data_IF_626234320153
#
_entry.id   IF_626234320153
#
_cell.length_a   1.000
_cell.length_b   1.000
_cell.length_c   1.000
_cell.angle_alpha   90.00
_cell.angle_beta   90.00
_cell.angle_gamma   90.00
#
_symmetry.space_group_name_H-M   'P 1'
#
loop_
_entity.id
_entity.type
_entity.pdbx_description
1 polymer ?
#
# COMPACT_ATOMS: atom_id res chain seq x y z
N UNK A 1 26.48 13.56 -30.28
CA UNK A 1 27.12 13.35 -31.65
C UNK A 1 28.19 13.01 -31.61
N UNK A 2 28.87 11.78 -32.43
CA UNK A 2 30.10 11.31 -32.05
C UNK A 2 30.72 12.30 -33.29
N UNK A 3 32.06 12.98 -32.43
CA UNK A 3 32.65 14.16 -33.27
C UNK A 3 33.97 13.21 -34.50
N UNK A 4 34.23 13.87 -35.94
CA UNK A 4 35.27 12.81 -36.09
C UNK A 4 36.49 13.49 -36.17
N UNK A 5 37.73 12.80 -35.71
CA UNK A 5 38.80 12.76 -35.54
C UNK A 5 38.92 12.33 -33.65
N UNK A 6 37.98 12.53 -33.44
CA UNK A 6 37.74 12.30 -31.62
C UNK A 6 38.08 11.29 -31.08
N UNK A 7 38.78 10.59 -30.49
CA UNK A 7 39.05 9.40 -29.23
C UNK A 7 38.32 9.04 -28.20
N UNK A 8 37.23 8.04 -28.30
CA UNK A 8 36.13 7.62 -27.06
C UNK A 8 36.02 6.52 -26.51
N UNK A 9 36.43 6.85 -25.31
CA UNK A 9 36.40 5.38 -24.43
C UNK A 9 35.25 4.74 -24.56
N UNK A 10 35.36 3.49 -24.10
CA UNK A 10 34.16 2.18 -24.41
C UNK A 10 32.96 3.07 -23.56
N UNK A 11 33.27 3.31 -22.24
CA UNK A 11 31.89 3.79 -21.62
C UNK A 11 30.98 4.95 -22.10
N UNK A 12 32.01 5.95 -22.60
CA UNK A 12 31.67 7.21 -23.23
C UNK A 12 30.79 7.10 -24.23
N UNK A 13 31.48 5.91 -25.30
CA UNK A 13 30.24 5.40 -26.38
C UNK A 13 29.25 5.00 -26.19
N UNK A 14 29.03 3.97 -24.73
CA UNK A 14 27.74 3.44 -24.42
C UNK A 14 26.75 4.36 -23.78
N UNK A 15 27.20 5.43 -23.34
CA UNK A 15 26.57 6.45 -22.77
C UNK A 15 26.09 7.23 -23.96
N UNK A 16 26.42 7.61 -25.17
CA UNK A 16 26.34 7.92 -26.30
C UNK A 16 25.13 7.23 -26.63
N UNK A 17 25.43 5.98 -27.01
CA UNK A 17 24.46 5.12 -27.49
C UNK A 17 23.21 5.07 -26.87
N UNK A 18 23.53 4.76 -25.40
CA UNK A 18 22.19 4.60 -24.44
C UNK A 18 21.14 5.96 -24.41
N UNK A 19 21.94 7.13 -24.48
CA UNK A 19 21.32 8.66 -24.95
C UNK A 19 20.77 8.54 -26.49
N UNK A 20 21.04 8.43 -27.43
CA UNK A 20 20.73 8.46 -28.56
C UNK A 20 19.25 7.33 -28.24
N UNK A 21 19.49 5.90 -28.62
CA UNK A 21 18.58 4.96 -28.30
C UNK A 21 17.16 5.45 -27.65
N UNK A 22 17.53 6.03 -26.49
CA UNK A 22 16.49 6.75 -25.28
C UNK A 22 15.67 7.95 -26.00
N UNK A 23 16.67 8.41 -26.97
CA UNK A 23 15.93 9.27 -27.94
C UNK A 23 15.02 9.02 -29.17
N UNK A 24 15.47 8.23 -29.43
CA UNK A 24 15.22 7.99 -30.51
C UNK A 24 13.99 6.80 -30.02
N UNK A 25 13.68 5.59 -28.90
CA UNK A 25 12.89 4.84 -28.50
C UNK A 25 11.40 5.96 -28.22
N UNK A 26 11.59 7.44 -27.43
CA UNK A 26 11.00 8.28 -27.40
C UNK A 26 10.23 9.05 -28.47
N UNK A 27 11.23 9.19 -29.20
CA UNK A 27 10.59 9.94 -30.72
C UNK A 27 10.09 9.49 -31.69
N UNK A 28 10.83 8.06 -32.00
CA UNK A 28 10.17 7.46 -33.33
C UNK A 28 9.41 6.48 -33.01
N UNK A 29 9.64 5.06 -31.95
CA UNK A 29 9.39 3.64 -32.12
C UNK A 29 7.81 4.00 -30.36
N UNK A 30 8.07 4.99 -29.60
CA UNK A 30 7.22 5.42 -28.93
C UNK A 30 6.88 6.63 -28.78
N UNK A 31 6.28 7.38 -30.09
CA UNK A 31 5.78 9.43 -29.48
C UNK A 31 4.59 9.13 -28.56
N UNK A 32 3.88 8.49 -28.51
CA UNK A 32 3.19 8.56 -27.73
C UNK A 32 3.45 8.74 -26.07
N UNK A 33 4.70 8.44 -26.07
CA UNK A 33 5.53 8.58 -24.51
C UNK A 33 6.12 10.17 -24.58
N UNK A 34 5.96 10.58 -25.40
CA UNK A 34 6.54 11.99 -25.61
C UNK A 34 6.14 13.03 -24.69
N UNK A 35 4.69 13.47 -24.28
CA UNK A 35 4.13 14.01 -23.50
C UNK A 35 4.60 13.51 -21.82
N UNK A 36 4.49 11.86 -21.58
CA UNK A 36 4.91 11.47 -20.08
C UNK A 36 6.21 12.09 -20.23
N UNK A 37 7.12 12.39 -20.64
CA UNK A 37 8.74 12.67 -20.15
C UNK A 37 8.85 14.40 -19.72
N UNK A 38 7.27 14.81 -20.44
CA UNK A 38 7.61 16.26 -20.08
C UNK A 38 7.05 16.64 -18.70
N UNK A 39 6.03 15.70 -17.77
CA UNK A 39 5.16 16.01 -16.45
C UNK A 39 5.95 16.29 -15.60
N UNK A 40 6.51 17.56 -15.23
CA UNK A 40 7.21 18.18 -13.76
C UNK A 40 6.70 17.23 -12.88
N UNK A 41 7.68 17.06 -11.65
CA UNK A 41 7.31 16.40 -10.57
C UNK A 41 6.18 17.52 -9.80
N UNK A 42 6.03 18.16 -10.10
CA UNK A 42 5.02 19.33 -8.99
C UNK A 42 3.72 19.13 -9.62
N UNK A 43 3.85 18.46 -10.66
CA UNK A 43 2.21 18.13 -11.71
C UNK A 43 1.98 16.86 -11.08
N UNK A 44 2.60 16.19 -10.46
CA UNK A 44 1.88 14.68 -9.87
C UNK A 44 1.96 14.91 -8.55
N UNK A 45 2.39 16.12 -7.86
CA UNK A 45 2.35 16.13 -6.54
C UNK A 45 1.01 16.26 -6.04
N UNK A 46 0.40 15.23 -5.28
CA UNK A 46 -1.26 15.38 -4.95
C UNK A 46 -1.42 16.13 -4.28
N UNK A 47 -2.63 17.02 -3.81
CA UNK A 47 -2.31 17.85 -2.42
C UNK A 47 -3.97 17.12 -1.83
N UNK A 48 -3.46 15.91 -0.68
CA UNK A 48 -4.72 15.60 0.08
C UNK A 48 -6.05 16.12 0.39
N UNK A 49 -6.84 16.00 0.60
CA UNK A 49 -7.97 16.10 0.73
C UNK A 49 -9.06 15.47 2.00
N UNK A 50 -9.51 15.92 2.49
CA UNK A 50 -10.51 15.46 3.71
C UNK A 50 -9.91 15.58 5.02
N UNK A 51 -10.76 15.25 6.10
CA UNK A 51 -10.07 15.56 7.36
C UNK A 51 -9.45 14.09 8.11
N UNK A 52 -9.52 13.38 6.94
CA UNK A 52 -8.74 12.32 7.65
C UNK A 52 -7.55 12.21 7.39
N UNK A 53 -7.02 12.93 6.59
CA UNK A 53 -6.06 13.36 5.99
C UNK A 53 -5.04 14.08 7.07
N UNK A 54 -5.95 15.11 7.24
CA UNK A 54 -5.58 16.21 9.04
C UNK A 54 -5.48 15.61 10.18
N UNK A 55 -6.15 14.28 10.42
CA UNK A 55 -6.04 13.87 11.70
C UNK A 55 -4.93 12.82 11.45
N UNK A 56 -4.34 12.35 10.14
CA UNK A 56 -3.43 11.27 10.13
C UNK A 56 -2.31 12.25 10.46
N UNK A 57 -1.96 13.92 9.84
CA UNK A 57 -0.75 14.40 10.10
C UNK A 57 -0.66 14.74 11.87
N UNK A 58 -1.50 15.04 11.93
CA UNK A 58 -1.56 15.05 13.82
C UNK A 58 -1.62 13.94 14.67
N UNK A 59 -1.05 12.60 14.39
CA UNK A 59 -0.64 11.35 14.84
C UNK A 59 1.03 11.59 14.78
N UNK A 60 0.99 11.23 16.60
CA UNK A 60 2.45 11.33 16.94
C UNK A 60 3.21 9.79 15.78
N UNK A 61 4.73 9.57 15.87
CA UNK A 61 5.44 8.79 15.84
C UNK A 61 5.58 7.86 14.03
N UNK A 62 4.41 7.90 13.29
CA UNK A 62 4.11 7.24 12.17
C UNK A 62 4.46 8.04 10.86
N UNK A 63 5.56 8.61 10.96
CA UNK A 63 5.97 8.84 9.59
C UNK A 63 6.33 8.32 8.17
N UNK A 64 6.50 6.59 8.44
CA UNK A 64 6.51 5.72 7.39
C UNK A 64 5.12 5.76 6.48
N UNK A 65 4.38 5.80 7.24
CA UNK A 65 2.60 5.78 6.92
C UNK A 65 2.41 6.95 6.34
N UNK A 66 2.55 7.95 6.65
CA UNK A 66 2.52 9.18 5.81
C UNK A 66 2.98 9.16 4.33
N UNK A 67 4.54 8.96 4.06
CA UNK A 67 5.63 8.62 3.13
C UNK A 67 4.81 7.98 2.30
N UNK A 68 3.64 6.65 2.68
CA UNK A 68 3.39 5.95 1.75
C UNK A 68 1.99 6.08 1.27
N UNK A 69 1.50 7.02 2.23
CA UNK A 69 0.03 7.71 1.17
C UNK A 69 0.32 8.46 0.60
N UNK A 70 1.09 9.26 0.95
CA UNK A 70 1.27 10.70 -0.05
C UNK A 70 2.29 9.95 -1.28
N UNK A 71 3.44 8.39 -1.36
CA UNK A 71 3.31 7.97 -2.79
C UNK A 71 2.24 7.51 -3.24
N UNK A 72 1.11 6.46 -2.61
CA UNK A 72 -0.07 6.22 -3.21
C UNK A 72 -0.51 7.35 -3.85
N UNK A 73 -1.12 8.54 -3.02
CA UNK A 73 -1.82 9.83 -3.79
C UNK A 73 -0.99 10.23 -4.89
N UNK A 74 0.25 10.18 -5.29
CA UNK A 74 0.97 10.97 -6.64
C UNK A 74 0.77 10.02 -7.20
N UNK A 75 0.86 8.53 -7.49
CA UNK A 75 1.07 7.37 -8.25
C UNK A 75 -0.76 7.35 -8.71
N UNK A 76 -1.86 7.73 -7.85
CA UNK A 76 -3.11 7.97 -8.58
C UNK A 76 -3.15 9.03 -9.27
N UNK A 77 -2.65 10.20 -9.15
CA UNK A 77 -2.64 11.56 -9.36
C UNK A 77 -1.98 11.34 -10.92
N UNK A 78 -1.04 10.80 -10.99
CA UNK A 78 -0.27 10.12 -12.10
C UNK A 78 -1.07 9.54 -13.05
N UNK A 79 -2.27 8.30 -12.77
CA UNK A 79 -2.55 7.66 -13.75
C UNK A 79 -3.64 8.67 -13.95
N UNK A 80 -4.20 9.66 -13.71
CA UNK A 80 -5.32 10.14 -14.19
C UNK A 80 -4.78 10.77 -15.50
N UNK A 81 -3.37 11.52 -15.28
CA UNK A 81 -2.82 12.12 -16.52
C UNK A 81 -2.84 12.27 -17.46
N UNK A 82 -2.13 9.98 -17.12
CA UNK A 82 -1.93 9.44 -18.27
C UNK A 82 -3.00 8.76 -19.28
N UNK A 83 -4.27 8.71 -18.23
CA UNK A 83 -5.65 8.76 -19.07
C UNK A 83 -5.88 9.46 -19.82
N UNK A 84 -5.89 11.05 -19.15
CA UNK A 84 -6.02 12.05 -20.05
C UNK A 84 -5.74 12.06 -20.65
N UNK A 85 -4.03 11.80 -21.26
CA UNK A 85 -3.32 11.65 -22.68
C UNK A 85 -3.50 10.44 -23.17
N UNK A 86 -4.04 9.52 -23.16
CA UNK A 86 -4.88 8.74 -23.89
C UNK A 86 -3.91 7.09 -23.24
N UNK A 87 -2.85 7.31 -22.43
CA UNK A 87 -1.87 6.03 -22.17
C UNK A 87 -2.64 4.70 -21.30
N UNK A 88 -2.88 3.69 -21.64
CA UNK A 88 -3.72 2.79 -20.66
C UNK A 88 -2.80 2.09 -19.92
N UNK A 89 -2.58 2.67 -18.71
CA UNK A 89 -2.08 2.40 -17.56
C UNK A 89 -2.77 1.09 -16.93
N UNK A 90 -2.38 0.13 -15.77
CA UNK A 90 -3.40 -0.81 -14.95
C UNK A 90 -3.06 0.03 -13.71
N UNK A 91 -4.04 -0.32 -13.04
CA UNK A 91 -4.36 0.83 -11.71
C UNK A 91 -2.17 -0.50 -10.98
N UNK A 92 -1.90 0.28 -9.71
CA UNK A 92 -1.26 -0.43 -8.88
C UNK A 92 -1.81 -1.19 -8.18
N UNK A 93 -0.90 -2.11 -7.60
CA UNK A 93 -1.50 -3.27 -6.47
C UNK A 93 -1.12 -2.03 -5.80
N UNK A 94 -2.36 -2.11 -4.61
CA UNK A 94 -2.27 -1.19 -3.66
C UNK A 94 -2.10 -1.95 -2.03
N UNK A 95 -1.98 -3.42 -2.06
CA UNK A 95 -1.89 -4.28 -0.84
C UNK A 95 -0.56 -3.89 0.00
N UNK A 96 -1.00 -4.08 2.04
CA UNK A 96 0.46 -3.73 2.38
C UNK A 96 0.27 -4.66 3.20
N UNK A 97 1.57 -4.18 4.00
CA UNK A 97 1.57 -5.27 5.56
C UNK A 97 2.12 -4.54 6.38
N UNK A 98 1.52 -4.17 7.87
CA UNK A 98 1.41 -3.41 8.59
C UNK A 98 1.79 -4.46 9.56
N UNK A 99 3.35 -3.68 9.94
CA UNK A 99 4.40 -4.82 10.91
C UNK A 99 4.54 -3.91 12.68
N UNK A 100 4.30 -4.32 13.64
CA UNK A 100 4.62 -3.49 15.36
C UNK A 100 3.86 -4.13 16.11
N UNK A 101 4.35 -3.69 17.45
CA UNK A 101 3.75 -4.65 18.82
C UNK A 101 2.35 -4.19 18.18
N UNK A 102 1.56 -5.05 19.52
CA UNK A 102 0.19 -4.16 19.95
C UNK A 102 0.04 -2.64 20.14
N UNK A 103 -1.09 -2.00 20.16
CA UNK A 103 -1.17 -0.40 20.71
C UNK A 103 -0.50 0.21 19.70
N UNK A 104 0.40 0.18 18.92
CA UNK A 104 0.82 1.17 17.79
C UNK A 104 0.29 1.61 16.84
N UNK A 105 -1.12 1.46 17.10
CA UNK A 105 -1.99 2.03 15.88
C UNK A 105 -2.33 1.73 14.96
N UNK A 106 -1.94 0.61 14.61
CA UNK A 106 -2.15 0.10 13.20
C UNK A 106 -3.81 0.18 12.55
N UNK A 107 -4.48 -0.53 13.30
CA UNK A 107 -5.90 -0.29 13.03
C UNK A 107 -6.80 1.07 12.74
N UNK A 108 -6.35 1.60 13.53
CA UNK A 108 -6.80 2.85 13.60
C UNK A 108 -5.94 4.20 12.37
N UNK A 109 -4.93 3.55 12.05
CA UNK A 109 -4.08 4.07 10.74
C UNK A 109 -5.15 3.46 9.47
N UNK A 110 -5.13 2.11 9.51
CA UNK A 110 -5.90 1.40 8.68
C UNK A 110 -7.03 2.21 8.33
N UNK A 111 -8.03 2.44 9.30
CA UNK A 111 -9.46 3.10 9.00
C UNK A 111 -8.87 4.61 8.61
N UNK A 112 -8.00 5.30 9.37
CA UNK A 112 -7.75 6.44 8.01
C UNK A 112 -7.50 6.60 7.35
N UNK A 113 -6.59 5.64 6.50
CA UNK A 113 -6.34 5.41 5.38
C UNK A 113 -7.52 5.09 4.17
N UNK A 114 -8.39 3.83 4.79
CA UNK A 114 -9.72 3.88 3.91
C UNK A 114 -10.50 5.02 3.31
N UNK A 115 -10.81 6.03 4.80
CA UNK A 115 -11.13 7.15 4.46
C UNK A 115 -10.57 8.32 3.43
N UNK A 116 -8.98 8.38 3.87
CA UNK A 116 -8.28 9.17 2.71
C UNK A 116 -8.11 8.59 1.16
N UNK A 117 -8.22 7.47 1.22
CA UNK A 117 -8.47 6.61 -0.32
C UNK A 117 -9.49 6.84 -0.80
N UNK A 118 -11.00 7.06 -0.13
CA UNK A 118 -12.04 7.39 -0.31
C UNK A 118 -12.05 8.84 -0.69
N UNK A 119 -11.60 9.86 -0.41
CA UNK A 119 -11.87 11.12 -0.13
C UNK A 119 -11.17 11.77 -1.22
N UNK A 120 -9.87 10.96 -1.88
CA UNK A 120 -9.18 11.20 -3.08
C UNK A 120 -9.29 10.28 -4.20
N UNK A 121 -10.28 9.57 -3.76
CA UNK A 121 -11.09 8.73 -5.53
C UNK A 121 -9.94 7.66 -5.62
N UNK A 122 -9.50 6.58 -4.58
CA UNK A 122 -8.90 6.00 -5.10
C UNK A 122 -9.53 4.61 -4.71
N UNK A 123 -10.87 4.47 -3.70
CA UNK A 123 -11.83 3.91 -3.69
C UNK A 123 -13.12 4.46 -3.52
N UNK A 124 -14.24 3.14 -4.16
CA UNK A 124 -15.62 4.17 -3.50
C UNK A 124 -16.15 4.30 -2.28
N UNK A 125 -15.62 3.68 -1.61
CA UNK A 125 -16.13 3.49 0.13
C UNK A 125 -14.96 3.30 0.93
N UNK A 126 -15.08 4.62 1.86
CA UNK A 126 -14.03 4.66 2.88
C UNK A 126 -13.88 3.50 3.83
N UNK A 127 -14.75 2.22 3.72
CA UNK A 127 -14.73 1.67 5.27
C UNK A 127 -13.40 1.09 5.16
N UNK A 128 -13.88 0.21 6.35
CA UNK A 128 -12.69 -1.05 6.95
C UNK A 128 -13.55 -2.30 7.46
N UNK A 129 -12.74 -3.31 6.88
CA UNK A 129 -13.45 -4.30 7.63
C UNK A 129 -12.52 -5.04 7.95
N UNK A 130 -12.57 -5.70 9.05
CA UNK A 130 -11.41 -6.03 10.03
C UNK A 130 -11.96 -7.42 10.52
N UNK A 131 -11.48 -8.43 10.17
CA UNK A 131 -10.70 -9.77 10.22
C UNK A 131 -9.97 -10.47 11.00
N UNK A 132 -10.29 -11.63 11.55
CA UNK A 132 -9.25 -12.17 12.27
C UNK A 132 -9.41 -13.52 11.39
N UNK A 133 -8.41 -15.20 11.67
CA UNK A 133 -8.64 -16.13 11.99
C UNK A 133 -9.91 -16.75 11.75
N UNK A 134 -10.56 -16.79 12.57
CA UNK A 134 -11.63 -17.16 13.11
C UNK A 134 -12.77 -16.81 11.90
N UNK A 135 -12.60 -15.21 11.35
CA UNK A 135 -13.48 -15.11 10.38
C UNK A 135 -13.19 -15.38 8.85
N UNK A 136 -12.10 -15.92 8.57
CA UNK A 136 -11.48 -16.48 7.51
C UNK A 136 -11.67 -18.17 7.13
N UNK A 137 -11.54 -18.83 8.39
CA UNK A 137 -11.53 -19.96 8.16
C UNK A 137 -12.77 -20.60 8.56
N UNK A 138 -13.43 -21.73 7.69
CA UNK A 138 -14.64 -22.17 8.16
C UNK A 138 -14.35 -23.44 9.28
N UNK A 139 -15.61 -23.74 9.55
CA UNK A 139 -15.75 -25.09 11.02
C UNK A 139 -16.00 -26.26 9.55
N UNK A 140 -16.03 -26.13 8.48
CA UNK A 140 -15.83 -27.22 7.55
C UNK A 140 -15.24 -27.21 6.24
N UNK A 141 -15.20 -28.47 5.76
CA UNK A 141 -14.50 -28.74 4.57
C UNK A 141 -15.15 -27.59 3.36
N UNK A 142 -14.88 -27.01 2.69
CA UNK A 142 -14.99 -26.12 1.60
C UNK A 142 -15.59 -24.99 1.98
N UNK A 143 -15.69 -25.08 3.66
CA UNK A 143 -16.63 -23.29 3.86
C UNK A 143 -15.31 -22.47 4.18
N UNK A 144 -14.22 -22.52 3.89
CA UNK A 144 -13.05 -21.28 4.13
C UNK A 144 -13.15 -20.58 3.03
N UNK A 145 -13.02 -21.12 1.99
CA UNK A 145 -12.91 -20.15 0.80
C UNK A 145 -14.28 -19.44 0.48
N UNK A 146 -15.26 -20.17 0.91
CA UNK A 146 -16.47 -19.45 1.02
C UNK A 146 -16.38 -17.86 1.96
N UNK A 147 -16.11 -18.20 3.27
CA UNK A 147 -15.63 -17.09 4.24
C UNK A 147 -14.77 -16.04 3.66
N UNK A 148 -14.25 -16.28 3.05
CA UNK A 148 -12.78 -15.51 2.45
C UNK A 148 -13.49 -14.72 1.28
N UNK A 149 -14.33 -15.10 0.73
CA UNK A 149 -15.04 -14.46 -0.72
C UNK A 149 -16.37 -13.35 0.07
N UNK A 150 -16.95 -14.39 1.36
CA UNK A 150 -17.72 -13.39 1.74
C UNK A 150 -16.90 -11.88 2.25
N UNK A 151 -15.81 -12.41 3.18
CA UNK A 151 -15.47 -11.04 3.63
C UNK A 151 -14.58 -10.15 2.34
N UNK A 152 -14.29 -10.41 1.06
CA UNK A 152 -13.69 -9.62 0.47
C UNK A 152 -15.11 -8.71 -0.21
N UNK A 153 -15.96 -9.88 -0.37
CA UNK A 153 -17.14 -8.92 -1.03
C UNK A 153 -17.60 -7.93 0.06
N UNK A 154 -18.03 -8.00 1.55
CA UNK A 154 -17.83 -7.33 2.35
C UNK A 154 -17.17 -5.95 2.03
N UNK A 155 -15.67 -6.16 2.28
CA UNK A 155 -14.39 -5.19 2.02
C UNK A 155 -14.72 -4.10 0.46
N UNK A 156 -15.68 -4.73 -0.37
CA UNK A 156 -15.53 -4.35 -1.88
C UNK A 156 -15.38 -2.70 -1.88
N UNK A 157 -14.84 -1.85 -2.45
CA UNK A 157 -14.64 -0.92 -2.31
C UNK A 157 -13.97 0.00 -1.11
N UNK A 158 -13.45 -0.60 -0.31
CA UNK A 158 -12.81 -0.52 0.69
C UNK A 158 -11.67 -0.83 1.29
N UNK A 159 -11.20 -1.08 2.55
CA UNK A 159 -10.08 -1.96 2.96
C UNK A 159 -10.36 -3.28 3.69
N UNK A 160 -9.96 -4.25 3.23
CA UNK A 160 -10.06 -5.20 4.10
C UNK A 160 -8.66 -5.55 4.79
N UNK A 161 -8.99 -5.60 6.39
CA UNK A 161 -7.93 -5.91 7.52
C UNK A 161 -7.87 -6.90 8.17
N UNK A 162 -6.88 -7.56 7.70
CA UNK A 162 -6.28 -9.04 8.38
C UNK A 162 -5.69 -8.54 9.63
N UNK A 163 -6.12 -8.79 11.01
CA UNK A 163 -5.19 -8.61 11.73
C UNK A 163 -4.83 -10.29 12.56
N UNK A 164 -3.78 -10.18 12.84
CA UNK A 164 -2.66 -11.24 12.91
C UNK A 164 -2.65 -12.29 11.88
N UNK A 165 -2.49 -11.82 10.89
CA UNK A 165 -2.69 -12.77 9.68
C UNK A 165 -1.82 -13.90 9.72
N UNK A 166 -0.86 -13.96 10.43
CA UNK A 166 0.05 -15.07 10.78
C UNK A 166 -0.63 -16.25 11.30
N UNK A 167 -1.54 -15.97 11.89
CA UNK A 167 -2.61 -17.01 12.55
C UNK A 167 -2.92 -17.86 11.66
N UNK A 168 -3.03 -17.76 10.01
CA UNK A 168 -3.50 -18.32 9.40
C UNK A 168 -2.64 -19.30 9.05
N UNK A 169 -1.16 -19.22 9.41
CA UNK A 169 0.03 -20.52 9.05
C UNK A 169 -0.53 -21.37 10.10
N UNK A 170 -0.65 -22.83 9.66
CA UNK A 170 -1.31 -23.66 10.17
C UNK A 170 0.66 -24.67 10.21
N UNK A 171 0.53 -25.70 11.10
CA UNK A 171 1.79 -26.50 10.97
C UNK A 171 1.20 -27.90 10.69
N UNK A 172 0.74 -28.07 10.06
CA UNK A 172 -0.43 -29.32 9.34
C UNK A 172 -0.13 -28.88 7.83
N UNK A 173 -0.01 -29.49 7.27
CA UNK A 173 0.07 -29.54 6.01
C UNK A 173 -1.49 -30.05 5.31
N UNK A 174 -1.89 -29.01 4.43
CA UNK A 174 -3.39 -29.28 4.07
C UNK A 174 -4.34 -28.69 4.71
N UNK A 175 -3.60 -27.72 5.66
CA UNK A 175 -4.40 -27.44 6.62
C UNK A 175 -5.90 -26.13 6.18
N UNK A 176 -7.08 -25.36 7.15
CA UNK A 176 -7.51 -24.46 6.30
C UNK A 176 -6.76 -23.15 6.16
N UNK A 177 -6.27 -23.19 6.98
CA UNK A 177 -5.42 -21.69 7.13
C UNK A 177 -4.67 -21.49 5.46
N UNK A 178 -4.08 -22.58 4.75
CA UNK A 178 -3.99 -22.75 3.55
C UNK A 178 -4.61 -22.49 2.82
N UNK A 179 -6.08 -23.05 2.71
CA UNK A 179 -6.95 -22.99 1.93
C UNK A 179 -7.41 -21.37 1.87
N UNK A 180 -7.18 -20.80 3.17
CA UNK A 180 -7.68 -19.50 3.22
C UNK A 180 -6.68 -18.27 2.54
N UNK A 181 -5.11 -18.64 2.68
CA UNK A 181 -4.50 -18.46 2.18
C UNK A 181 -4.78 -18.00 0.57
N UNK A 182 -4.64 -19.43 0.10
CA UNK A 182 -4.57 -19.50 -1.61
C UNK A 182 -5.66 -18.33 -2.21
N UNK A 183 -7.01 -18.42 -1.39
CA UNK A 183 -8.02 -18.17 -1.49
C UNK A 183 -7.63 -16.30 -1.33
N UNK A 184 -7.49 -15.91 -0.80
CA UNK A 184 -7.09 -14.48 -0.40
C UNK A 184 -5.80 -14.07 -1.81
N UNK A 185 -4.97 -14.98 -1.91
CA UNK A 185 -4.33 -14.49 -3.06
C UNK A 185 -4.74 -14.67 -4.08
N UNK A 186 -6.04 -15.51 -4.41
CA UNK A 186 -6.54 -15.46 -5.62
C UNK A 186 -7.69 -13.98 -5.85
N UNK A 187 -8.18 -14.08 -4.09
CA UNK A 187 -9.43 -12.82 -4.32
C UNK A 187 -8.60 -11.30 -4.53
N UNK A 188 -7.22 -11.28 -3.89
CA UNK A 188 -6.69 -9.90 -4.00
C UNK A 188 -6.42 -9.73 -5.64
N UNK A 189 -6.35 -11.04 -6.66
CA UNK A 189 -5.78 -10.34 -7.76
C UNK A 189 -7.11 -10.21 -8.80
N UNK A 190 -8.32 -10.75 -8.35
CA UNK A 190 -9.28 -10.55 -8.57
C UNK A 190 -10.28 -9.09 -8.67
N UNK A 191 -9.80 -8.83 -7.53
CA UNK A 191 -10.25 -7.16 -7.12
C UNK A 191 -9.34 -6.08 -6.39
N UNK A 192 -8.15 -6.73 -7.25
CA UNK A 192 -7.42 -5.32 -6.98
C UNK A 192 -7.51 -4.21 -7.22
N UNK A 193 -8.58 -3.65 -8.11
CA UNK A 193 -8.60 -2.31 -8.31
C UNK A 193 -9.89 -1.90 -7.90
N UNK A 194 -10.94 -2.66 -7.06
CA UNK A 194 -11.94 -2.40 -6.48
C UNK A 194 -11.90 -2.34 -4.40
N UNK A 195 -10.31 -2.90 -3.87
CA UNK A 195 -10.39 -2.86 -2.69
C UNK A 195 -8.86 -3.18 -2.24
N UNK A 196 -8.50 -2.51 -0.98
CA UNK A 196 -7.09 -2.76 -0.30
C UNK A 196 -6.88 -4.31 0.44
N UNK A 197 -5.88 -4.53 0.53
CA UNK A 197 -6.38 -5.83 1.22
C UNK A 197 -4.54 -5.29 2.72
N UNK A 198 -4.80 -5.04 3.80
CA UNK A 198 -3.91 -4.87 4.26
C UNK A 198 -3.72 -6.14 5.36
N UNK A 199 -2.58 -6.38 5.27
CA UNK A 199 -1.67 -8.31 6.58
C UNK A 199 -1.32 -6.87 7.90
N UNK A 200 -1.50 -7.55 9.05
CA UNK A 200 -1.26 -6.96 10.15
C UNK A 200 -0.40 -8.29 10.85
N UNK A 201 0.32 -7.48 11.96
CA UNK A 201 0.69 -8.41 12.63
C UNK A 201 1.99 -8.10 13.27
N UNK A 202 2.51 -8.82 13.91
CA UNK A 202 4.13 -8.67 15.04
C UNK A 202 4.95 -9.09 13.63
N UNK A 203 6.36 -8.43 14.11
CA UNK A 203 7.13 -7.83 12.71
C UNK A 203 8.13 -9.48 12.54
N UNK A 204 8.16 -10.41 13.57
CA UNK A 204 8.65 -11.68 12.91
C UNK A 204 8.29 -12.41 12.20
N UNK A 205 6.84 -12.77 13.13
CA UNK A 205 5.67 -13.44 12.77
C UNK A 205 5.63 -13.19 10.63
N UNK A 206 4.96 -11.88 10.35
CA UNK A 206 4.64 -11.47 9.67
C UNK A 206 5.74 -11.73 8.39
N UNK A 207 6.73 -11.49 9.06
CA UNK A 207 7.76 -11.59 8.05
C UNK A 207 7.76 -13.05 7.50
N UNK A 208 8.02 -14.92 8.44
CA UNK A 208 8.00 -15.67 8.18
C UNK A 208 6.35 -16.12 7.02
N UNK A 209 5.76 -15.76 7.77
CA UNK A 209 4.24 -15.57 6.90
C UNK A 209 4.18 -15.06 5.45
N UNK A 210 4.97 -13.75 5.13
CA UNK A 210 5.18 -13.74 3.80
C UNK A 210 5.97 -14.59 3.07
N UNK A 211 7.01 -14.71 3.50
CA UNK A 211 8.36 -15.58 3.02
C UNK A 211 7.57 -17.46 2.81
N UNK A 212 6.90 -17.61 3.50
CA UNK A 212 6.37 -19.00 2.87
C UNK A 212 5.15 -18.76 1.72
N UNK A 213 4.76 -17.41 1.72
CA UNK A 213 3.80 -17.16 0.38
C UNK A 213 4.10 -16.74 -0.73
N UNK A 214 4.90 -16.90 -1.46
CA UNK A 214 5.68 -15.82 -2.81
C UNK A 214 4.35 -15.24 -3.79
N UNK A 215 3.17 -16.30 -3.42
CA UNK A 215 1.96 -15.42 -4.04
C UNK A 215 1.76 -14.15 -3.15
N UNK A 216 1.88 -13.85 -1.79
CA UNK A 216 1.38 -13.10 -1.23
C UNK A 216 2.53 -11.60 -1.19
N UNK A 217 3.89 -12.27 -1.49
CA UNK A 217 5.23 -11.65 -1.72
C UNK A 217 4.38 -10.63 -3.09
N UNK A 218 4.47 -11.26 -3.87
CA UNK A 218 4.67 -10.60 -5.28
C UNK A 218 3.33 -9.41 -5.02
N UNK A 219 2.36 -9.74 -4.25
CA UNK A 219 0.98 -9.04 -4.44
C UNK A 219 0.88 -7.55 -3.45
N UNK A 220 1.96 -7.72 -2.37
CA UNK A 220 2.03 -6.32 -1.58
C UNK A 220 3.26 -5.71 -2.12
N UNK A 221 2.71 -4.26 -2.61
CA UNK A 221 3.33 -3.59 -2.39
C UNK A 221 4.29 -2.56 -1.98
N UNK A 222 3.54 -2.52 -0.83
CA UNK A 222 4.20 -1.32 0.57
C UNK A 222 4.15 -1.96 2.19
N UNK A 223 5.39 -1.86 2.98
CA UNK A 223 5.57 -2.76 4.04
C UNK A 223 5.47 -1.41 4.71
N UNK A 224 5.17 -1.53 5.49
CA UNK A 224 4.82 -0.34 6.62
C UNK A 224 5.04 -0.73 8.06
N UNK A 225 6.08 -0.44 8.95
CA UNK A 225 6.35 -0.79 10.30
C UNK A 225 6.17 0.74 11.47
N UNK A 226 5.34 -0.09 12.02
CA UNK A 226 4.93 1.03 13.16
C UNK A 226 6.14 0.60 14.56
N UNK A 227 6.91 0.89 14.88
CA UNK A 227 7.43 1.06 15.97
C UNK A 227 7.01 1.61 17.40
N UNK A 228 7.52 0.80 18.25
CA UNK A 228 7.27 1.24 19.37
C UNK A 228 7.09 3.01 19.66
N UNK A 229 6.26 3.63 20.75
CA UNK A 229 6.66 5.11 20.91
C UNK A 229 7.71 4.86 21.98
N UNK A 230 8.49 6.30 22.20
CA UNK A 230 9.73 6.65 22.93
C UNK A 230 8.72 7.52 23.78
N UNK A 231 9.87 7.79 24.50
CA UNK A 231 9.39 8.23 25.78
C UNK A 231 8.00 9.82 25.53
N UNK A 232 8.86 10.24 24.70
CA UNK A 232 8.81 11.83 24.24
C UNK A 232 7.24 11.97 23.19
N UNK A 233 7.27 10.60 22.75
CA UNK A 233 6.07 10.87 21.52
C UNK A 233 5.22 10.09 22.73
N UNK A 234 5.16 9.59 23.55
CA UNK A 234 3.90 8.96 24.45
C UNK A 234 3.46 9.98 25.53
N UNK A 235 4.28 11.11 26.30
CA UNK A 235 3.73 12.06 26.61
C UNK A 235 2.95 12.71 25.49
N UNK A 236 3.74 13.30 24.14
CA UNK A 236 2.64 13.44 23.50
C UNK A 236 1.43 12.98 23.06
N UNK A 237 1.40 11.49 22.79
CA UNK A 237 0.07 11.01 22.66
C UNK A 237 -0.82 11.20 24.25
N UNK A 238 -0.30 11.40 25.44
CA UNK A 238 -0.93 11.59 26.43
C UNK A 238 -1.72 12.67 26.55
N UNK A 239 -0.63 14.01 26.29
CA UNK A 239 -1.49 15.25 26.49
C UNK A 239 -2.48 15.99 24.79
N UNK A 240 -2.22 15.21 23.98
CA UNK A 240 -3.28 14.87 22.90
C UNK A 240 -4.86 14.61 23.20
N UNK A 241 -4.37 13.30 24.06
CA UNK A 241 -5.66 12.62 24.34
C UNK A 241 -6.63 12.92 25.81
N UNK A 242 -5.19 13.83 26.69
CA UNK A 242 -5.69 14.58 27.46
C UNK A 242 -6.63 15.71 27.17
N UNK A 243 -5.86 16.72 26.62
CA UNK A 243 -6.90 17.96 25.36
C UNK A 243 -7.77 17.49 24.86
N UNK A 244 -8.25 16.17 24.31
CA UNK A 244 -9.42 15.87 23.95
C UNK A 244 -10.89 15.69 24.97
N UNK A 245 -10.19 15.36 26.10
CA UNK A 245 -11.18 14.89 27.54
C UNK A 245 -11.12 16.22 28.67
N UNK A 246 -10.31 17.70 27.83
CA UNK A 246 -10.59 18.83 28.64
C UNK A 246 -9.68 18.21 30.08
N UNK A 247 -8.98 17.91 30.12
CA UNK A 247 -7.99 17.76 31.17
C UNK A 247 -6.35 18.00 30.75
N UNK A 248 -5.90 18.53 31.25
CA UNK A 248 -4.78 19.53 31.42
C UNK A 248 -3.85 18.92 32.20
N UNK A 249 -2.66 18.26 32.11
CA UNK A 249 -1.24 17.15 32.38
C UNK A 249 -0.47 19.04 33.27
N UNK A 250 -0.32 19.20 34.69
CA UNK A 250 0.79 20.03 35.18
C UNK A 250 1.63 19.11 35.04
N UNK A 251 2.93 19.83 35.12
CA UNK A 251 4.65 19.86 34.72
C UNK A 251 5.00 18.91 36.40
#
# INVERSE_FOLDING_TARGET
KIQEGKGYLVPELRGIFDSWYDQKLKTEIYPQYQDVLTIKAEEIKAIPKGTAYERLQKMVGISQIKAVIEKALNYNKLQKIYREKGIKTGRPVMHMVFTGNPGTAKTTVARLLAQIMQDNGLLSRGHLVEVGRSDLVGKYVGWTAKCVKEKFKEAKGGVLFIDEAYSLLDNRAGSYGDEAINTIVQEMENHREELVVIFAGYPEKMEEFIQKNPGLRSRIAFHVSFPDYNELELCQIAQLMGKEKGIEFTQ
#
